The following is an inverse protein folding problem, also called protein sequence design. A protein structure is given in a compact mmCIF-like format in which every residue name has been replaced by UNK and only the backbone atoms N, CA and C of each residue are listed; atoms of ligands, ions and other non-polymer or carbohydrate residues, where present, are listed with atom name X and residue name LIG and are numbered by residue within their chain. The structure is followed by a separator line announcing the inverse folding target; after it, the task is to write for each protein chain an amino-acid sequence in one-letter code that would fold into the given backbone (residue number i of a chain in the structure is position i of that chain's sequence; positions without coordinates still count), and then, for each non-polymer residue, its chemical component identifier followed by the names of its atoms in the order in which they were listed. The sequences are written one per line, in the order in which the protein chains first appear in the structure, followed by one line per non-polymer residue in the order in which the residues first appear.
data_IF_961275225353
#
_entry.id   IF_961275225353
#
_cell.length_a   1.000
_cell.length_b   1.000
_cell.length_c   1.000
_cell.angle_alpha   90.00
_cell.angle_beta   90.00
_cell.angle_gamma   90.00
#
_symmetry.space_group_name_H-M   'P 1'
#
loop_
_entity.id
_entity.type
_entity.pdbx_description
1 polymer ?
#
# COMPACT_ATOMS: atom_id res chain seq x y z
N UNK A 1 -32.65 80.72 -8.33
CA UNK A 1 -32.93 79.66 -7.44
C UNK A 1 -31.61 79.02 -6.89
N UNK A 2 -31.65 79.08 -5.65
CA UNK A 2 -30.29 78.01 -5.22
C UNK A 2 -28.52 77.91 -6.32
N UNK A 3 -27.76 78.96 -5.92
CA UNK A 3 -26.88 79.02 -4.60
C UNK A 3 -26.83 77.98 -4.60
N UNK A 4 -25.34 77.15 -3.92
CA UNK A 4 -24.59 78.05 -3.61
C UNK A 4 -23.22 77.12 -3.68
N UNK A 5 -21.55 77.68 -3.75
CA UNK A 5 -20.37 77.37 -3.39
C UNK A 5 -19.79 76.45 -2.99
N UNK A 6 -18.58 75.90 -3.04
CA UNK A 6 -17.47 74.79 -1.68
C UNK A 6 -17.65 73.44 -1.48
N UNK A 7 -16.55 72.85 -0.90
CA UNK A 7 -15.81 73.33 -0.63
C UNK A 7 -14.39 72.23 -1.08
N UNK A 8 -13.15 72.80 -0.61
CA UNK A 8 -11.86 72.35 -0.60
C UNK A 8 -11.34 70.87 -0.60
N UNK A 9 -9.99 70.37 -0.87
CA UNK A 9 -9.78 68.82 -0.21
C UNK A 9 -8.94 68.94 0.90
N UNK A 10 -8.54 67.61 1.19
CA UNK A 10 -7.24 67.00 2.42
C UNK A 10 -7.04 67.58 3.47
N UNK A 11 -6.67 66.98 4.55
CA UNK A 11 -5.88 65.61 4.68
C UNK A 11 -6.60 64.71 4.72
N UNK A 12 -6.58 63.45 5.23
CA UNK A 12 -5.32 62.59 6.19
C UNK A 12 -5.63 61.25 6.00
N UNK A 13 -4.70 60.08 5.99
CA UNK A 13 -3.97 60.06 6.99
C UNK A 13 -2.89 59.00 6.55
N UNK A 14 -1.04 59.02 6.84
CA UNK A 14 -0.52 57.82 6.97
C UNK A 14 0.23 57.74 8.12
N UNK A 15 1.15 56.39 7.88
CA UNK A 15 1.01 54.99 7.91
C UNK A 15 0.75 54.34 8.69
N UNK A 16 -0.16 53.43 8.89
CA UNK A 16 -0.38 52.78 9.69
C UNK A 16 0.30 51.70 9.67
N UNK A 17 0.98 51.12 10.63
CA UNK A 17 2.53 50.03 10.50
C UNK A 17 2.14 48.53 11.38
N UNK A 18 0.93 48.22 10.70
CA UNK A 18 0.09 47.19 11.17
C UNK A 18 1.47 45.83 11.76
N UNK A 19 1.76 45.66 13.00
CA UNK A 19 2.36 44.53 14.04
C UNK A 19 2.35 43.72 12.91
N UNK A 20 3.22 42.70 12.70
CA UNK A 20 2.91 41.19 12.27
C UNK A 20 2.33 40.54 13.32
N UNK A 21 1.43 39.98 13.78
CA UNK A 21 0.64 39.15 15.01
C UNK A 21 2.10 37.93 14.89
N UNK A 22 2.78 37.74 16.24
CA UNK A 22 3.56 37.01 16.56
C UNK A 22 3.00 35.63 16.54
N UNK A 23 3.45 34.47 16.44
CA UNK A 23 2.78 33.10 16.46
C UNK A 23 2.76 33.04 18.06
N UNK A 24 1.66 32.30 18.06
CA UNK A 24 1.05 31.94 19.69
C UNK A 24 1.88 30.85 19.92
N UNK A 25 2.07 30.70 21.03
CA UNK A 25 2.81 29.87 21.77
C UNK A 25 1.59 28.26 22.23
N UNK A 26 0.84 28.34 21.21
CA UNK A 26 -0.14 27.18 21.28
C UNK A 26 0.49 25.36 22.10
N UNK A 27 0.32 25.24 23.08
CA UNK A 27 0.58 23.91 23.52
C UNK A 27 0.07 22.73 22.72
N UNK A 28 0.99 21.92 23.11
CA UNK A 28 0.08 20.62 23.07
C UNK A 28 -0.65 19.85 21.45
N UNK A 29 0.13 19.38 20.50
CA UNK A 29 0.49 17.88 20.45
C UNK A 29 1.91 17.34 21.26
N UNK A 30 1.89 16.31 21.68
CA UNK A 30 2.99 15.55 21.73
C UNK A 30 3.10 14.89 20.19
N UNK A 31 4.40 14.34 19.81
CA UNK A 31 4.07 13.67 18.13
C UNK A 31 3.63 12.24 18.86
N UNK A 32 2.59 11.96 17.97
CA UNK A 32 1.90 10.59 18.24
C UNK A 32 3.27 9.09 17.77
N UNK A 33 3.59 8.59 18.76
CA UNK A 33 4.59 7.86 18.85
C UNK A 33 4.15 7.21 17.57
N UNK A 34 5.33 7.57 16.72
CA UNK A 34 5.39 6.89 15.25
C UNK A 34 5.64 5.34 15.41
N UNK A 35 4.39 4.36 15.19
CA UNK A 35 4.99 3.31 15.48
C UNK A 35 5.83 2.79 14.83
N UNK A 36 7.05 2.09 15.74
CA UNK A 36 8.20 1.55 14.85
C UNK A 36 7.76 0.42 14.18
N UNK A 37 8.39 0.62 12.89
CA UNK A 37 7.68 -0.67 11.04
C UNK A 37 7.35 -1.88 11.91
N UNK A 38 6.61 -2.58 11.92
CA UNK A 38 6.01 -3.47 13.05
C UNK A 38 6.90 -4.38 12.69
N UNK A 39 7.78 -4.83 13.38
CA UNK A 39 9.34 -5.95 13.12
C UNK A 39 8.90 -7.22 12.33
N UNK A 40 8.61 -7.28 11.16
CA UNK A 40 8.23 -8.20 10.35
C UNK A 40 9.44 -8.97 10.12
N UNK A 41 10.51 -9.62 11.11
CA UNK A 41 11.70 -9.97 10.71
C UNK A 41 11.84 -11.06 11.84
N UNK A 42 11.02 -11.58 12.22
CA UNK A 42 10.54 -13.40 12.77
C UNK A 42 9.66 -14.22 12.70
N UNK A 43 9.55 -14.94 12.05
CA UNK A 43 8.51 -16.35 12.01
C UNK A 43 7.23 -16.33 11.50
N UNK A 44 7.19 -15.76 10.51
CA UNK A 44 6.01 -16.23 9.32
C UNK A 44 5.96 -17.90 9.25
N UNK A 45 5.42 -18.45 9.77
CA UNK A 45 5.31 -19.85 9.73
C UNK A 45 4.84 -20.64 8.65
N UNK A 46 5.48 -22.11 8.42
CA UNK A 46 5.02 -22.89 7.85
C UNK A 46 3.65 -22.91 7.52
N UNK A 47 2.73 -22.96 8.15
CA UNK A 47 1.45 -22.41 8.86
C UNK A 47 0.95 -21.43 7.93
N UNK A 48 1.44 -20.31 8.71
CA UNK A 48 0.73 -18.67 7.93
C UNK A 48 1.28 -18.71 6.65
N UNK A 49 2.47 -19.35 5.86
CA UNK A 49 2.77 -18.96 4.68
C UNK A 49 1.91 -19.96 3.57
N UNK A 50 1.09 -21.22 4.48
CA UNK A 50 0.30 -21.95 3.55
C UNK A 50 -1.13 -21.17 3.78
N UNK A 51 -1.53 -20.61 4.70
CA UNK A 51 -2.81 -19.62 4.96
C UNK A 51 -2.61 -18.73 3.82
N UNK A 52 -1.54 -18.02 4.15
CA UNK A 52 -1.09 -16.85 2.64
C UNK A 52 -0.80 -17.49 1.55
N UNK A 53 -0.75 -18.76 0.95
CA UNK A 53 -0.83 -18.97 0.00
C UNK A 53 -2.09 -19.47 -0.89
N UNK A 54 -2.73 -20.08 0.26
CA UNK A 54 -4.17 -20.03 0.13
C UNK A 54 -5.21 -19.26 -0.12
N UNK A 55 -5.03 -17.98 0.48
CA UNK A 55 -5.76 -16.63 0.62
C UNK A 55 -5.38 -15.87 -0.87
N UNK A 56 -4.32 -15.86 -0.92
CA UNK A 56 -3.35 -15.81 -2.96
C UNK A 56 -4.22 -16.62 -3.63
N UNK A 57 -4.43 -17.57 -3.90
CA UNK A 57 -5.12 -18.82 -4.35
C UNK A 57 -6.79 -18.45 -4.61
N UNK A 58 -7.46 -17.90 -3.13
CA UNK A 58 -8.76 -17.84 -3.49
C UNK A 58 -8.90 -16.40 -4.03
N UNK A 59 -8.25 -14.86 -3.69
CA UNK A 59 -8.60 -13.59 -4.05
C UNK A 59 -7.82 -14.00 -5.54
N UNK A 60 -7.26 -14.45 -6.02
CA UNK A 60 -7.08 -14.49 -7.43
C UNK A 60 -7.74 -15.44 -8.16
N UNK A 61 -8.76 -16.58 -8.03
CA UNK A 61 -10.16 -17.39 -8.55
C UNK A 61 -10.98 -16.01 -8.88
N UNK A 62 -11.21 -15.24 -7.70
CA UNK A 62 -12.13 -14.05 -7.93
C UNK A 62 -11.84 -13.00 -8.57
N UNK A 63 -11.06 -12.55 -8.55
CA UNK A 63 -9.87 -11.61 -9.36
C UNK A 63 -10.18 -12.03 -10.99
N UNK A 64 -9.68 -12.87 -11.09
CA UNK A 64 -10.22 -13.36 -12.46
C UNK A 64 -11.76 -13.71 -12.94
N UNK A 65 -12.44 -13.82 -12.33
CA UNK A 65 -14.21 -14.01 -12.66
C UNK A 65 -14.44 -12.51 -12.95
N UNK A 66 -15.06 -12.47 -13.63
CA UNK A 66 -16.53 -10.58 -14.07
C UNK A 66 -17.45 -10.99 -13.48
N UNK A 67 -18.10 -12.41 -13.29
CA UNK A 67 -19.19 -12.16 -13.06
C UNK A 67 -19.80 -12.83 -11.17
N UNK A 68 -18.90 -12.73 -10.41
CA UNK A 68 -19.16 -12.54 -9.64
C UNK A 68 -19.40 -10.84 -8.77
N UNK A 69 -20.37 -11.01 -7.75
CA UNK A 69 -20.36 -9.68 -7.57
C UNK A 69 -19.10 -9.25 -6.17
N UNK A 70 -18.46 -7.96 -6.05
CA UNK A 70 -17.06 -7.96 -5.50
C UNK A 70 -17.57 -8.22 -3.87
N UNK A 71 -18.48 -7.63 -3.24
CA UNK A 71 -18.63 -8.28 -1.72
C UNK A 71 -19.15 -9.67 -1.39
N UNK A 72 -19.59 -10.40 -2.27
CA UNK A 72 -19.62 -11.96 -2.00
C UNK A 72 -18.26 -12.44 -1.90
N UNK A 73 -17.36 -12.42 -3.28
CA UNK A 73 -15.94 -12.38 -2.97
C UNK A 73 -15.25 -11.63 -2.04
N UNK A 74 -15.13 -11.07 -1.30
CA UNK A 74 -14.74 -10.46 -0.17
C UNK A 74 -15.27 -10.60 1.07
N UNK A 75 -16.44 -11.34 0.74
CA UNK A 75 -16.76 -12.38 1.68
C UNK A 75 -16.37 -13.60 1.60
N UNK A 76 -16.06 -14.39 0.53
CA UNK A 76 -15.21 -15.53 0.62
C UNK A 76 -14.21 -15.53 0.76
N UNK A 77 -13.38 -14.87 0.72
CA UNK A 77 -11.69 -14.33 0.94
C UNK A 77 -11.58 -14.21 2.42
N UNK A 78 -12.85 -13.03 3.05
CA UNK A 78 -12.73 -13.05 4.50
C UNK A 78 -12.87 -14.76 5.43
N UNK A 79 -13.99 -15.29 4.94
CA UNK A 79 -14.05 -16.58 5.09
C UNK A 79 -13.02 -17.90 5.16
N UNK A 80 -12.75 -17.25 4.37
CA UNK A 80 -10.86 -18.41 4.16
C UNK A 80 -10.12 -18.00 4.90
N UNK A 81 -10.45 -16.23 5.45
CA UNK A 81 -8.84 -16.23 6.44
C UNK A 81 -8.89 -16.62 7.59
N UNK A 82 -10.75 -17.14 8.59
CA UNK A 82 -10.65 -17.25 9.70
C UNK A 82 -10.30 -15.94 10.45
N UNK A 83 -10.91 -14.59 10.28
CA UNK A 83 -10.50 -13.79 11.14
C UNK A 83 -8.88 -13.35 10.99
N UNK A 84 -7.84 -13.96 10.36
CA UNK A 84 -7.07 -13.86 10.41
C UNK A 84 -6.47 -12.06 9.04
N UNK A 85 -6.82 -10.96 9.64
CA UNK A 85 -6.61 -9.49 9.28
C UNK A 85 -5.17 -9.10 8.96
N UNK A 86 -4.41 -9.80 9.65
CA UNK A 86 -2.58 -9.57 9.27
C UNK A 86 -2.30 -10.46 8.38
N UNK A 87 -3.02 -11.95 8.07
CA UNK A 87 -2.50 -12.14 6.46
C UNK A 87 -3.29 -12.46 5.39
N UNK A 88 -4.48 -11.74 5.55
CA UNK A 88 -4.57 -10.62 4.26
C UNK A 88 -4.21 -9.40 4.08
N UNK A 89 -3.80 -8.87 5.72
CA UNK A 89 -2.48 -7.82 4.73
C UNK A 89 -1.32 -8.11 4.27
N UNK A 90 -0.87 -9.19 4.55
CA UNK A 90 0.13 -9.81 4.17
C UNK A 90 -0.04 -10.18 2.62
N UNK A 91 -0.72 -10.67 2.07
CA UNK A 91 -1.31 -11.24 0.55
C UNK A 91 -1.80 -9.80 -0.11
N UNK A 92 -2.54 -8.85 0.32
CA UNK A 92 -2.62 -7.83 0.01
C UNK A 92 -1.20 -6.73 -0.38
N UNK A 93 -0.71 -7.09 0.12
CA UNK A 93 0.77 -6.06 0.37
C UNK A 93 1.65 -6.87 -1.04
N UNK A 94 1.70 -8.48 -0.90
CA UNK A 94 1.93 -9.08 -2.39
C UNK A 94 1.54 -8.80 -3.31
N UNK A 95 0.26 -8.91 -3.56
CA UNK A 95 -0.77 -8.40 -4.90
C UNK A 95 -0.37 -7.07 -5.32
N UNK A 96 -0.16 -5.98 -4.11
CA UNK A 96 0.43 -4.84 -4.62
C UNK A 96 1.67 -4.76 -5.51
N UNK A 97 2.73 -5.00 -5.16
CA UNK A 97 4.15 -5.23 -4.90
C UNK A 97 4.16 -6.34 -6.51
N UNK A 98 3.22 -7.35 -6.77
CA UNK A 98 3.18 -7.95 -8.00
C UNK A 98 2.40 -7.13 -9.12
N UNK A 99 1.48 -6.22 -8.79
CA UNK A 99 0.65 -5.22 -9.76
C UNK A 99 1.77 -3.86 -10.19
N UNK A 100 2.55 -3.31 -9.36
CA UNK A 100 4.09 -2.61 -8.98
C UNK A 100 4.80 -3.27 -10.03
N UNK A 101 5.08 -4.57 -10.87
CA UNK A 101 6.00 -5.10 -11.01
C UNK A 101 5.81 -5.40 -12.61
N UNK A 102 4.85 -5.85 -12.71
CA UNK A 102 4.09 -5.94 -13.64
C UNK A 102 2.27 -5.36 -14.09
N UNK A 103 2.69 -3.72 -15.16
CA UNK A 103 1.12 -3.40 -15.02
C UNK A 103 0.68 -4.56 -16.29
N UNK A 104 0.53 -5.45 -17.03
CA UNK A 104 -0.41 -6.20 -17.37
C UNK A 104 -1.24 -6.92 -16.09
N UNK A 105 -0.69 -7.11 -15.33
CA UNK A 105 -0.98 -7.91 -13.88
C UNK A 105 -1.99 -7.60 -13.25
N UNK A 106 -3.44 -6.68 -14.27
CA UNK A 106 -4.22 -6.29 -13.86
C UNK A 106 -5.43 -6.83 -12.45
N UNK A 107 -5.38 -8.02 -12.43
CA UNK A 107 -6.48 -9.17 -11.77
C UNK A 107 -5.63 -9.04 -9.88
N UNK A 108 -4.10 -8.69 -10.26
CA UNK A 108 -3.22 -8.70 -8.83
C UNK A 108 -3.76 -7.07 -8.60
N UNK A 109 -4.33 -5.86 -8.56
CA UNK A 109 -4.91 -4.71 -7.98
C UNK A 109 -6.02 -4.79 -7.59
N UNK A 110 -6.81 -6.31 -8.51
CA UNK A 110 -8.22 -6.25 -7.99
C UNK A 110 -8.20 -7.50 -7.13
N UNK A 111 -7.01 -8.23 -6.92
CA UNK A 111 -6.81 -9.38 -5.51
C UNK A 111 -6.33 -8.54 -4.39
N UNK A 112 -5.70 -7.27 -4.67
CA UNK A 112 -5.35 -6.64 -3.45
C UNK A 112 -6.37 -5.93 -3.16
N UNK A 113 -7.61 -5.29 -3.35
CA UNK A 113 -8.65 -4.55 -3.31
C UNK A 113 -9.45 -5.51 -2.15
N UNK A 114 -9.43 -6.81 -3.04
CA UNK A 114 -10.26 -7.92 -2.16
C UNK A 114 -10.02 -8.09 -1.14
N UNK A 115 -8.07 -8.46 -1.31
CA UNK A 115 -7.81 -8.56 0.61
C UNK A 115 -8.14 -7.52 1.48
N UNK A 116 -8.06 -6.75 1.13
CA UNK A 116 -8.39 -5.37 2.02
C UNK A 116 -9.67 -4.93 1.86
N UNK A 117 -11.34 -5.22 1.35
CA UNK A 117 -12.14 -5.79 1.63
C UNK A 117 -12.90 -6.68 2.45
N UNK A 118 -11.77 -7.91 2.18
CA UNK A 118 -11.99 -9.03 3.34
C UNK A 118 -11.57 -8.78 5.13
N UNK A 119 -11.36 -7.19 5.20
CA UNK A 119 -10.68 -6.84 6.85
C UNK A 119 -9.25 -7.32 6.47
N UNK A 120 -8.25 -6.98 5.61
CA UNK A 120 -7.08 -7.35 5.68
C UNK A 120 -6.22 -5.67 6.22
N UNK A 121 -5.48 -6.02 7.14
CA UNK A 121 -4.45 -4.79 7.34
C UNK A 121 -4.03 -3.93 6.54
N UNK A 122 -4.11 -2.79 6.21
CA UNK A 122 -3.57 -1.86 5.00
C UNK A 122 -2.49 -1.85 5.57
N UNK A 123 -1.77 -1.44 6.66
CA UNK A 123 -0.84 -1.13 7.32
C UNK A 123 0.82 -2.22 7.32
N UNK A 124 0.20 -3.51 7.69
CA UNK A 124 0.71 -4.52 6.74
C UNK A 124 0.94 -4.83 5.84
N UNK A 125 -0.47 -4.34 4.70
CA UNK A 125 -0.17 -4.59 3.63
C UNK A 125 1.15 -3.93 3.02
N UNK A 126 0.89 -2.23 3.25
CA UNK A 126 1.73 -1.42 2.71
C UNK A 126 3.25 -1.65 3.59
N UNK A 127 3.91 -2.35 4.59
CA UNK A 127 5.00 -2.68 5.43
C UNK A 127 5.61 -3.61 4.53
N UNK A 128 4.53 -4.83 3.47
CA UNK A 128 5.18 -5.52 2.94
C UNK A 128 5.57 -5.45 1.08
N UNK A 129 4.41 -4.10 0.69
CA UNK A 129 4.86 -3.90 -0.44
C UNK A 129 6.35 -3.69 -1.15
N UNK A 130 7.53 -2.71 -0.73
CA UNK A 130 8.81 -2.65 -0.66
C UNK A 130 9.75 -3.81 -0.58
N UNK A 131 9.31 -4.57 0.27
CA UNK A 131 9.92 -5.72 0.86
C UNK A 131 10.37 -7.00 -0.43
N UNK A 132 8.75 -6.85 -0.57
CA UNK A 132 7.91 -8.04 -1.64
C UNK A 132 8.50 -7.51 -3.30
N UNK A 133 8.59 -6.42 -3.60
CA UNK A 133 9.05 -5.55 -4.73
C UNK A 133 10.13 -5.78 -5.05
N UNK A 134 11.58 -5.64 -4.17
CA UNK A 134 12.71 -5.90 -4.02
C UNK A 134 13.30 -7.59 -4.16
N UNK A 135 12.09 -8.36 -3.57
CA UNK A 135 12.08 -10.11 -3.98
C UNK A 135 11.97 -10.14 -5.41
N UNK A 136 11.31 -9.45 -6.28
CA UNK A 136 10.69 -9.74 -7.20
C UNK A 136 11.42 -9.28 -8.49
N UNK A 137 11.57 -8.14 -8.06
CA UNK A 137 13.26 -7.33 -8.92
C UNK A 137 14.24 -7.77 -9.20
N UNK A 138 14.87 -8.82 -7.63
CA UNK A 138 15.69 -9.25 -7.72
C UNK A 138 16.41 -10.67 -9.22
N UNK A 139 17.62 -10.21 -9.48
CA UNK A 139 17.52 -11.40 -10.59
C UNK A 139 17.42 -12.83 -10.07
N UNK A 140 16.60 -13.51 -10.55
CA UNK A 140 16.30 -15.07 -10.04
C UNK A 140 18.19 -15.67 -10.38
N UNK A 141 18.18 -15.94 -8.98
CA UNK A 141 19.25 -17.14 -8.82
C UNK A 141 19.12 -18.00 -9.49
N UNK A 142 19.42 -17.90 -11.11
CA UNK A 142 19.71 -19.50 -11.94
C UNK A 142 19.88 -20.87 -10.85
N UNK A 143 19.06 -22.10 -11.29
CA UNK A 143 19.69 -23.06 -11.13
C UNK A 143 21.10 -23.69 -12.16
N UNK A 144 22.13 -22.85 -11.62
CA UNK A 144 23.17 -23.10 -12.27
C UNK A 144 23.59 -24.38 -11.68
N UNK A 145 22.95 -25.62 -11.61
CA UNK A 145 23.08 -26.47 -11.37
C UNK A 145 22.49 -27.96 -11.97
N UNK A 146 22.26 -27.80 -13.15
CA UNK A 146 21.76 -28.68 -14.46
C UNK A 146 23.27 -29.98 -14.34
N UNK A 147 23.26 -31.09 -13.79
CA UNK A 147 24.05 -32.27 -13.57
C UNK A 147 24.81 -32.41 -14.81
N UNK A 148 26.10 -32.52 -14.42
CA UNK A 148 27.26 -32.08 -15.71
C UNK A 148 26.87 -33.83 -16.78
N UNK A 149 26.53 -33.59 -17.96
CA UNK A 149 26.13 -34.42 -18.82
C UNK A 149 27.76 -35.05 -19.51
N UNK A 150 28.00 -36.00 -18.40
CA UNK A 150 29.41 -36.89 -19.09
C UNK A 150 29.46 -37.71 -20.24
N UNK A 151 29.92 -36.60 -21.00
CA UNK A 151 29.72 -37.51 -22.60
C UNK A 151 30.01 -38.81 -22.81
N UNK A 152 29.44 -39.50 -22.48
CA UNK A 152 29.96 -41.33 -22.47
C UNK A 152 30.11 -41.50 -23.83
N UNK A 153 30.82 -41.50 -24.60
CA UNK A 153 32.13 -41.79 -25.81
C UNK A 153 33.26 -42.11 -25.69
N UNK A 154 33.66 -43.57 -26.38
CA UNK A 154 32.68 -44.58 -26.45
C UNK A 154 33.55 -45.51 -27.44
N UNK A 155 34.32 -45.79 -27.54
CA UNK A 155 35.52 -46.05 -29.16
C UNK A 155 36.25 -45.07 -30.28
N UNK A 156 37.20 -45.28 -30.70
CA UNK A 156 37.56 -46.75 -31.10
C UNK A 156 39.47 -46.49 -30.58
#
# INVERSE_FOLDING_TARGET
MTDTLLDAPAPHTAPGILRAPTPSSGRSEPPLPVRPPSRAGNGTTARDRLAIATLMGVASRHASRRDVAFEDAAAEVRRAADGRADLLGEAAGVFAAMGRADAAAWYANAAAHLCIAADGDPDVARGQVDAVTARLSAPRRGVAGGPPTHARGGGR
#
